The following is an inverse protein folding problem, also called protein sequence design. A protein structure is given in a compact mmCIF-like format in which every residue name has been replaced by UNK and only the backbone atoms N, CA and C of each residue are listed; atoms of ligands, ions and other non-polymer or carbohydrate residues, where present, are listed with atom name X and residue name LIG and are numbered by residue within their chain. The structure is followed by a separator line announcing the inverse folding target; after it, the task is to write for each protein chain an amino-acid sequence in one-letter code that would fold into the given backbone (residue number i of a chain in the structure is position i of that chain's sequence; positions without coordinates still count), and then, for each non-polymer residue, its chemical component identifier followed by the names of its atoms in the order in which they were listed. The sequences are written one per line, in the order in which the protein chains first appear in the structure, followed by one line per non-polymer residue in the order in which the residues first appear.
data_IF_325976721988
#
_entry.id   IF_325976721988
#
_cell.length_a   1.000
_cell.length_b   1.000
_cell.length_c   1.000
_cell.angle_alpha   90.00
_cell.angle_beta   90.00
_cell.angle_gamma   90.00
#
_symmetry.space_group_name_H-M   'P 1'
#
loop_
_entity.id
_entity.type
_entity.pdbx_description
1 polymer ?
#
# COMPACT_ATOMS: atom_id res chain seq x y z
N UNK A 1 0.02 -23.30 -21.10
CA UNK A 1 1.53 -22.41 -21.33
C UNK A 1 1.13 -21.29 -20.53
N UNK A 2 1.74 -21.18 -19.45
CA UNK A 2 1.49 -19.64 -18.46
C UNK A 2 2.56 -18.75 -18.95
N UNK A 3 1.76 -17.61 -19.73
CA UNK A 3 2.49 -16.14 -20.17
C UNK A 3 3.09 -15.42 -19.31
N UNK A 4 4.47 -15.77 -18.86
CA UNK A 4 5.39 -14.66 -18.38
C UNK A 4 4.92 -13.54 -18.18
N UNK A 5 4.38 -12.85 -19.00
CA UNK A 5 4.20 -11.48 -19.37
C UNK A 5 2.81 -11.22 -18.43
N UNK A 6 2.08 -11.98 -17.79
CA UNK A 6 0.66 -12.20 -17.16
C UNK A 6 0.90 -12.34 -15.43
N UNK A 7 2.06 -12.54 -15.36
CA UNK A 7 2.09 -12.78 -13.72
C UNK A 7 1.70 -11.72 -12.60
N UNK A 8 1.55 -10.79 -13.05
CA UNK A 8 0.82 -9.66 -12.22
C UNK A 8 -0.14 -9.18 -12.40
N UNK A 9 -1.20 -9.04 -13.39
CA UNK A 9 -2.01 -8.64 -13.92
C UNK A 9 -3.15 -8.91 -12.95
N UNK A 10 -2.99 -9.77 -11.87
CA UNK A 10 -3.35 -9.81 -10.48
C UNK A 10 -3.53 -8.63 -9.56
N UNK A 11 -2.10 -9.24 -9.05
CA UNK A 11 -1.18 -7.63 -8.63
C UNK A 11 -1.85 -6.09 -9.02
N UNK A 12 -1.98 -5.88 -9.91
CA UNK A 12 -2.52 -4.24 -10.47
C UNK A 12 -3.80 -4.53 -10.08
N UNK A 13 -5.02 -5.49 -9.45
CA UNK A 13 -6.23 -5.21 -9.78
C UNK A 13 -6.41 -5.17 -8.03
N UNK A 14 -5.11 -5.66 -7.30
CA UNK A 14 -5.13 -5.57 -5.40
C UNK A 14 -4.88 -4.10 -5.01
N UNK A 15 -3.92 -3.46 -6.24
CA UNK A 15 -3.21 -1.96 -5.59
C UNK A 15 -4.84 -1.01 -5.98
N UNK A 16 -5.43 -1.26 -5.16
CA UNK A 16 -6.60 -0.09 -5.00
C UNK A 16 -7.13 0.50 -4.11
N UNK A 17 -7.97 1.21 -3.97
CA UNK A 17 -8.44 1.91 -2.12
C UNK A 17 -8.84 1.10 -1.39
N UNK A 18 -9.41 0.00 -1.81
CA UNK A 18 -9.86 -0.64 -0.82
C UNK A 18 -8.64 -1.66 0.12
N UNK A 19 -8.25 -2.19 -1.01
CA UNK A 19 -7.11 -3.36 -0.78
C UNK A 19 -6.13 -2.51 0.48
N UNK A 20 -5.40 -1.19 -0.46
CA UNK A 20 -4.41 -0.32 0.73
C UNK A 20 -5.04 0.19 1.70
N UNK A 21 -6.39 0.60 2.01
CA UNK A 21 -7.08 1.22 3.45
C UNK A 21 -7.05 0.00 3.87
N UNK A 22 -7.38 -1.33 3.65
CA UNK A 22 -7.13 -2.16 4.65
C UNK A 22 -5.93 -3.11 5.28
N UNK A 23 -4.84 -2.71 4.34
CA UNK A 23 -3.58 -2.86 4.51
C UNK A 23 -2.85 -1.92 5.35
N UNK A 24 -3.31 -0.47 5.60
CA UNK A 24 -3.47 0.19 6.53
C UNK A 24 -3.84 -0.09 7.84
N UNK A 25 -4.57 -0.14 8.06
CA UNK A 25 -5.81 -1.04 9.18
C UNK A 25 -4.72 -2.10 9.88
N UNK A 26 -4.41 -2.86 9.03
CA UNK A 26 -3.45 -4.24 9.14
C UNK A 26 -1.72 -4.24 9.92
N UNK A 27 -1.36 -2.96 9.26
CA UNK A 27 -0.06 -2.71 9.47
C UNK A 27 0.55 -2.64 10.77
N UNK A 28 1.34 -2.79 11.49
CA UNK A 28 2.04 -2.55 12.63
C UNK A 28 2.29 -1.24 12.45
N UNK A 29 1.95 -0.42 13.49
CA UNK A 29 2.44 1.05 13.27
C UNK A 29 3.49 1.43 14.21
N UNK A 30 3.58 0.84 14.55
CA UNK A 30 4.76 0.68 16.12
C UNK A 30 6.37 0.36 15.38
N UNK A 31 6.02 -0.17 14.34
CA UNK A 31 7.21 -0.29 13.52
C UNK A 31 8.11 0.62 13.31
N UNK A 32 9.51 0.51 13.38
CA UNK A 32 10.94 1.35 13.45
C UNK A 32 10.26 2.17 11.89
N UNK A 33 10.72 3.27 11.63
CA UNK A 33 10.55 3.94 9.64
C UNK A 33 11.65 3.47 9.07
N UNK A 34 11.26 3.45 7.96
CA UNK A 34 12.02 2.75 7.03
C UNK A 34 13.05 3.67 6.11
N UNK A 35 13.86 2.98 5.62
CA UNK A 35 14.97 3.82 4.81
C UNK A 35 14.76 5.79 4.48
N UNK A 36 13.46 5.72 4.32
CA UNK A 36 12.70 7.06 3.96
C UNK A 36 12.57 7.70 5.09
N UNK A 37 12.92 7.04 6.51
CA UNK A 37 12.51 7.50 7.81
C UNK A 37 10.91 8.59 8.25
N UNK A 38 10.15 7.90 7.66
CA UNK A 38 8.55 8.35 7.73
C UNK A 38 8.10 7.28 8.67
N UNK A 39 7.51 8.04 9.39
CA UNK A 39 7.00 7.21 10.30
C UNK A 39 5.19 6.77 9.99
N UNK A 40 4.72 6.18 10.33
CA UNK A 40 3.20 5.67 10.50
C UNK A 40 2.20 6.92 10.86
N UNK A 41 2.80 7.64 11.98
CA UNK A 41 1.90 8.85 12.20
C UNK A 41 2.34 9.83 11.17
N UNK A 42 3.63 10.29 10.40
CA UNK A 42 3.80 10.97 9.39
C UNK A 42 3.05 10.79 7.98
N UNK A 43 3.10 9.34 7.90
CA UNK A 43 2.39 8.59 6.18
C UNK A 43 0.96 9.44 7.05
N UNK A 44 0.13 8.67 7.86
CA UNK A 44 -1.18 9.50 8.40
C UNK A 44 -1.95 10.45 7.59
N UNK A 45 -1.02 11.38 7.76
CA UNK A 45 -1.35 13.26 7.78
C UNK A 45 -1.83 13.28 6.25
N UNK A 46 -1.32 12.62 5.30
CA UNK A 46 -1.51 12.50 4.03
C UNK A 46 -2.34 11.06 3.27
N UNK A 47 -2.61 10.62 4.65
CA UNK A 47 -3.29 8.93 3.73
C UNK A 47 -4.72 8.89 3.04
N UNK A 48 -5.61 9.82 3.09
CA UNK A 48 -6.48 9.91 2.39
C UNK A 48 -6.43 10.43 0.71
N UNK A 49 -5.71 11.37 0.46
CA UNK A 49 -5.25 11.90 -0.37
C UNK A 49 -4.37 10.84 -1.43
N UNK A 50 -3.25 10.14 -0.61
CA UNK A 50 -2.41 9.47 -1.00
C UNK A 50 -3.01 8.01 -1.31
N UNK A 51 -4.22 7.49 -0.95
CA UNK A 51 -5.05 6.19 -1.29
C UNK A 51 -6.10 6.71 -2.52
N UNK A 52 -6.59 7.59 -3.06
CA UNK A 52 -7.66 8.42 -3.98
C UNK A 52 -6.61 8.52 -5.02
N UNK A 53 -5.60 8.35 -5.23
CA UNK A 53 -4.78 8.98 -6.29
C UNK A 53 -4.45 6.76 -7.20
N UNK A 54 -4.77 6.13 -6.31
CA UNK A 54 -4.19 4.80 -6.42
C UNK A 54 -5.56 4.40 -7.99
#
# INVERSE_FOLDING_TARGET
KREKKYRFRDLYRQINYGALKLAWLEINKKAAAGVDKITAAEFEKNLEENLQHC
#
